data_IF_505865185322
#
_entry.id   IF_505865185322
#
_cell.length_a   1.000
_cell.length_b   1.000
_cell.length_c   1.000
_cell.angle_alpha   90.00
_cell.angle_beta   90.00
_cell.angle_gamma   90.00
#
_symmetry.space_group_name_H-M   'P 1'
#
loop_
_entity.id
_entity.type
_entity.pdbx_description
1 polymer ?
#
# COMPACT_ATOMS: atom_id res chain seq x y z
N UNK A 1 33.69 42.13 -69.09
CA UNK A 1 32.82 41.06 -68.89
C UNK A 1 31.83 40.56 -68.23
N UNK A 2 31.28 39.70 -68.47
CA UNK A 2 29.52 39.34 -68.04
C UNK A 2 29.14 38.99 -67.22
N UNK A 3 27.89 39.25 -66.86
CA UNK A 3 26.93 38.96 -66.11
C UNK A 3 25.55 38.88 -67.23
N UNK A 4 24.69 37.80 -66.44
CA UNK A 4 24.03 36.62 -66.01
C UNK A 4 23.81 35.58 -66.72
N UNK A 5 22.34 35.40 -66.49
CA UNK A 5 21.92 34.94 -65.19
C UNK A 5 20.74 33.44 -65.15
N UNK A 6 19.98 33.14 -64.34
CA UNK A 6 18.96 32.23 -64.38
C UNK A 6 18.80 30.89 -63.86
N UNK A 7 17.56 30.24 -63.81
CA UNK A 7 16.68 29.05 -63.62
C UNK A 7 17.38 27.86 -62.26
N UNK A 8 16.18 27.37 -61.39
CA UNK A 8 15.21 27.59 -61.74
C UNK A 8 14.23 26.79 -61.07
N UNK A 9 13.05 26.58 -60.70
CA UNK A 9 12.29 25.72 -59.95
C UNK A 9 11.68 24.55 -61.22
N UNK A 10 11.57 23.41 -60.43
CA UNK A 10 9.90 22.48 -60.81
C UNK A 10 10.02 21.59 -60.36
N UNK A 11 9.15 21.18 -59.19
CA UNK A 11 7.82 19.79 -58.88
C UNK A 11 8.69 18.86 -59.61
N UNK A 12 7.31 17.99 -58.80
CA UNK A 12 7.07 16.62 -58.64
C UNK A 12 6.27 15.52 -60.08
N UNK A 13 6.74 14.45 -60.55
CA UNK A 13 5.13 12.95 -59.67
C UNK A 13 5.37 12.15 -59.07
N UNK A 14 4.78 11.68 -58.50
CA UNK A 14 4.25 10.11 -58.47
C UNK A 14 3.63 9.87 -59.97
N UNK A 15 4.09 8.42 -59.82
CA UNK A 15 3.16 7.39 -60.41
C UNK A 15 2.96 6.47 -60.04
N UNK A 16 1.60 5.53 -59.91
CA UNK A 16 1.24 4.52 -59.54
C UNK A 16 1.28 3.23 -60.66
N UNK A 17 1.29 2.18 -60.13
CA UNK A 17 0.55 1.19 -61.03
C UNK A 17 1.63 0.30 -61.78
N UNK A 18 1.85 -1.25 -62.54
CA UNK A 18 1.28 -2.24 -61.69
C UNK A 18 1.93 -3.55 -61.83
N UNK A 19 1.78 -4.77 -61.33
CA UNK A 19 1.71 -6.03 -61.93
C UNK A 19 3.15 -6.58 -61.81
N UNK A 20 3.31 -7.93 -61.42
CA UNK A 20 3.50 -9.27 -62.06
C UNK A 20 3.08 -10.16 -61.45
N UNK A 21 2.30 -11.36 -62.36
CA UNK A 21 2.08 -12.82 -61.60
C UNK A 21 3.31 -13.56 -61.21
N UNK A 22 2.95 -14.58 -60.29
CA UNK A 22 1.90 -15.73 -60.51
C UNK A 22 1.68 -17.11 -59.52
N UNK A 23 0.96 -17.63 -59.38
CA UNK A 23 -0.18 -18.44 -59.10
C UNK A 23 0.84 -19.82 -57.92
N UNK A 24 0.05 -20.48 -57.53
CA UNK A 24 -1.26 -21.17 -57.80
C UNK A 24 -2.04 -21.72 -56.37
N UNK A 25 -3.04 -21.87 -56.46
CA UNK A 25 -3.67 -23.22 -55.64
C UNK A 25 -4.88 -22.75 -54.90
N UNK A 26 -6.50 -22.78 -55.02
CA UNK A 26 -7.56 -22.92 -54.64
C UNK A 26 -7.68 -24.53 -53.84
N UNK A 27 -8.69 -24.98 -53.39
CA UNK A 27 -10.18 -23.82 -53.27
C UNK A 27 -11.48 -24.06 -52.70
N UNK A 28 -11.86 -22.80 -52.86
CA UNK A 28 -13.07 -22.66 -52.21
C UNK A 28 -14.41 -23.55 -50.79
N UNK A 29 -14.89 -22.73 -50.39
CA UNK A 29 -15.94 -22.23 -49.35
C UNK A 29 -16.82 -22.95 -50.50
N UNK A 30 -18.45 -23.38 -49.46
CA UNK A 30 -19.10 -21.96 -49.07
C UNK A 30 -19.81 -22.31 -47.88
N UNK A 31 -20.51 -21.56 -47.24
CA UNK A 31 -21.53 -21.09 -46.45
C UNK A 31 -22.58 -21.47 -46.91
N UNK A 32 -23.82 -20.39 -46.76
CA UNK A 32 -24.06 -19.57 -46.01
C UNK A 32 -25.30 -19.49 -45.07
N UNK A 33 -25.46 -18.21 -44.40
CA UNK A 33 -26.93 -17.84 -44.67
C UNK A 33 -26.93 -17.06 -43.15
N UNK A 34 -27.77 -16.04 -42.95
CA UNK A 34 -28.27 -15.48 -41.69
C UNK A 34 -29.66 -15.65 -41.05
N UNK A 35 -30.02 -15.45 -39.86
CA UNK A 35 -31.28 -15.34 -39.49
C UNK A 35 -31.44 -14.57 -37.99
N UNK A 36 -32.08 -13.89 -37.99
CA UNK A 36 -32.60 -12.88 -37.01
C UNK A 36 -33.78 -13.68 -35.92
N UNK A 37 -34.23 -12.59 -35.25
CA UNK A 37 -35.43 -12.76 -34.29
C UNK A 37 -36.24 -13.76 -33.69
N UNK A 38 -35.58 -14.06 -32.49
CA UNK A 38 -36.89 -13.64 -31.25
C UNK A 38 -36.89 -13.69 -30.10
N UNK A 39 -37.47 -12.77 -29.12
CA UNK A 39 -37.60 -13.29 -27.82
C UNK A 39 -39.40 -13.55 -28.06
N UNK A 40 -39.66 -14.46 -26.87
CA UNK A 40 -40.80 -13.95 -26.22
C UNK A 40 -40.14 -13.93 -24.40
N UNK A 41 -41.14 -12.77 -23.65
CA UNK A 41 -42.20 -13.84 -22.13
C UNK A 41 -41.48 -14.95 -21.60
N UNK A 42 -41.10 -14.76 -20.63
CA UNK A 42 -41.74 -14.18 -19.03
C UNK A 42 -42.91 -15.12 -18.45
N UNK A 43 -43.13 -16.11 -17.56
CA UNK A 43 -44.07 -16.23 -16.57
C UNK A 43 -43.30 -16.01 -15.41
N UNK A 44 -44.56 -15.33 -14.29
CA UNK A 44 -44.81 -15.12 -12.92
C UNK A 44 -44.86 -16.57 -12.02
N UNK A 45 -43.99 -15.92 -10.63
CA UNK A 45 -44.36 -15.95 -9.61
C UNK A 45 -43.22 -16.04 -8.62
N UNK A 46 -43.46 -15.46 -7.25
CA UNK A 46 -44.55 -14.91 -6.52
C UNK A 46 -45.20 -15.55 -5.21
N UNK A 47 -43.83 -15.03 -4.15
CA UNK A 47 -44.49 -14.58 -3.04
C UNK A 47 -43.40 -13.89 -2.36
N UNK A 48 -44.40 -12.84 -1.76
CA UNK A 48 -44.07 -11.73 -0.66
C UNK A 48 -43.60 -12.49 0.63
N UNK A 49 -42.36 -11.66 1.51
CA UNK A 49 -42.60 -11.60 2.47
C UNK A 49 -41.82 -10.52 3.41
N UNK A 50 -42.74 -9.70 3.86
CA UNK A 50 -42.40 -8.15 4.40
C UNK A 50 -41.32 -8.00 5.60
N UNK A 51 -41.47 -6.89 6.46
CA UNK A 51 -41.20 -6.16 7.28
C UNK A 51 -39.81 -6.48 8.07
N UNK A 52 -38.94 -5.28 8.26
CA UNK A 52 -38.11 -4.39 9.05
C UNK A 52 -37.62 -4.84 9.95
N UNK A 53 -36.45 -4.46 9.83
CA UNK A 53 -35.36 -3.91 11.51
C UNK A 53 -34.68 -3.08 10.85
N UNK A 54 -34.72 -1.60 10.71
CA UNK A 54 -34.53 -0.39 11.16
C UNK A 54 -33.92 -0.17 12.40
N UNK A 55 -32.37 0.03 12.65
CA UNK A 55 -31.72 0.35 13.97
C UNK A 55 -30.93 1.66 14.04
N UNK A 56 -31.33 2.56 14.12
CA UNK A 56 -30.27 3.52 14.52
C UNK A 56 -28.62 3.24 15.51
N UNK A 57 -28.14 4.03 14.82
CA UNK A 57 -26.67 4.57 15.66
C UNK A 57 -26.34 5.71 15.76
N UNK A 58 -26.22 6.82 16.39
CA UNK A 58 -26.41 8.28 16.43
C UNK A 58 -24.84 8.55 16.69
N UNK A 59 -24.22 9.19 16.53
CA UNK A 59 -22.97 10.02 17.04
C UNK A 59 -23.22 9.94 18.49
N UNK A 60 -21.99 10.06 19.51
CA UNK A 60 -22.43 10.55 20.60
C UNK A 60 -20.64 10.74 21.43
N UNK A 61 -20.48 12.33 21.28
CA UNK A 61 -19.32 12.91 21.96
C UNK A 61 -19.28 13.09 23.23
N UNK A 62 -18.12 13.07 23.99
CA UNK A 62 -17.37 13.08 25.46
C UNK A 62 -16.41 12.43 25.53
N UNK A 63 -15.55 13.48 26.19
CA UNK A 63 -15.26 14.85 27.10
C UNK A 63 -15.46 14.32 29.21
N UNK A 64 -14.00 14.51 29.20
CA UNK A 64 -13.79 14.46 30.79
C UNK A 64 -14.19 13.66 31.65
N UNK A 65 -13.08 13.53 32.71
CA UNK A 65 -13.32 12.61 33.96
C UNK A 65 -13.74 13.38 34.95
N UNK A 66 -13.83 12.53 35.85
CA UNK A 66 -14.55 12.89 37.09
C UNK A 66 -14.41 11.69 38.55
N UNK A 67 -13.27 12.20 39.35
CA UNK A 67 -13.15 11.52 40.43
C UNK A 67 -14.02 11.69 41.34
N UNK A 68 -14.09 10.57 42.14
CA UNK A 68 -14.98 10.69 43.32
C UNK A 68 -14.18 9.26 44.74
N UNK A 69 -15.17 9.53 45.98
CA UNK A 69 -14.12 8.61 46.74
C UNK A 69 -14.85 8.58 47.62
N UNK A 70 -15.08 6.89 47.99
CA UNK A 70 -15.91 6.73 49.74
C UNK A 70 -15.12 4.43 49.15
N UNK A 71 -14.50 4.39 50.71
CA UNK A 71 -14.66 4.49 52.03
C UNK A 71 -15.39 3.81 52.73
N UNK A 72 -15.35 2.36 52.93
CA UNK A 72 -16.62 1.34 53.55
C UNK A 72 -15.60 0.19 54.08
N UNK A 73 -14.83 0.28 55.13
CA UNK A 73 -14.66 -0.58 55.97
C UNK A 73 -15.78 -1.84 56.48
N UNK A 74 -15.31 -3.05 56.47
CA UNK A 74 -15.74 -4.20 57.84
C UNK A 74 -15.14 -5.27 58.19
N UNK A 75 -14.82 -5.03 58.89
CA UNK A 75 -13.97 -6.90 59.73
C UNK A 75 -15.16 -7.39 60.47
N UNK A 76 -14.16 -8.89 60.42
CA UNK A 76 -14.67 -9.50 61.47
C UNK A 76 -13.45 -9.81 62.16
N UNK A 77 -13.21 -10.36 63.98
CA UNK A 77 -12.40 -10.64 64.46
C UNK A 77 -11.79 -11.93 64.73
N UNK A 78 -10.24 -12.07 64.88
CA UNK A 78 -9.65 -13.56 65.20
C UNK A 78 -10.73 -14.43 65.90
N UNK A 79 -10.60 -15.49 65.65
CA UNK A 79 -9.80 -16.71 66.75
C UNK A 79 -9.04 -17.26 66.81
N UNK A 80 -8.50 -17.47 67.79
CA UNK A 80 -7.15 -17.95 68.78
C UNK A 80 -7.11 -19.51 69.26
N UNK A 81 -6.15 -19.74 69.04
CA UNK A 81 -5.73 -20.96 69.95
C UNK A 81 -5.93 -22.48 69.17
N UNK A 82 -5.67 -23.66 68.67
CA UNK A 82 -4.68 -24.40 69.44
C UNK A 82 -3.48 -25.28 69.03
N UNK A 83 -1.86 -24.59 69.26
CA UNK A 83 -1.11 -25.71 68.47
C UNK A 83 -1.04 -27.41 69.18
N UNK A 84 -0.59 -27.83 67.35
CA UNK A 84 -0.06 -29.17 67.65
C UNK A 84 1.04 -29.31 67.17
N UNK A 85 2.17 -30.16 67.86
CA UNK A 85 3.46 -30.30 67.84
C UNK A 85 4.00 -31.00 66.98
N UNK A 86 5.11 -30.36 66.21
CA UNK A 86 5.87 -30.53 65.16
C UNK A 86 6.92 -31.86 65.14
N UNK A 87 6.26 -32.38 63.96
CA UNK A 87 7.55 -33.87 63.78
C UNK A 87 7.90 -33.22 62.71
N UNK A 88 9.16 -33.26 62.67
CA UNK A 88 10.00 -33.09 61.19
C UNK A 88 9.95 -34.24 60.21
N UNK A 89 9.16 -34.04 59.39
CA UNK A 89 8.79 -35.02 58.22
C UNK A 89 10.30 -34.56 57.16
N UNK A 90 11.21 -35.33 57.10
CA UNK A 90 12.37 -35.55 55.78
C UNK A 90 11.67 -34.42 55.01
N UNK A 91 12.01 -33.60 54.51
CA UNK A 91 12.07 -32.87 52.93
C UNK A 91 12.14 -34.32 51.72
N UNK A 92 10.70 -34.43 51.12
CA UNK A 92 10.77 -35.12 50.00
C UNK A 92 11.88 -34.77 49.01
N UNK A 93 12.41 -35.63 47.88
CA UNK A 93 13.44 -35.44 47.44
C UNK A 93 12.39 -33.92 46.43
N UNK A 94 12.90 -32.66 46.10
CA UNK A 94 12.16 -32.62 45.01
C UNK A 94 12.84 -32.46 43.61
N UNK A 95 11.43 -33.38 43.19
CA UNK A 95 12.01 -33.55 41.81
C UNK A 95 11.79 -32.67 41.00
N UNK A 96 12.43 -31.60 40.89
CA UNK A 96 12.39 -30.37 39.88
C UNK A 96 11.82 -30.66 38.57
N UNK A 97 10.62 -31.23 38.50
CA UNK A 97 10.32 -31.02 36.77
C UNK A 97 10.31 -29.98 35.89
N UNK A 98 11.56 -30.21 36.32
CA UNK A 98 12.19 -29.11 34.56
C UNK A 98 11.45 -29.13 33.28
N UNK A 99 10.61 -28.26 33.31
CA UNK A 99 8.84 -28.48 32.39
C UNK A 99 10.43 -27.57 30.90
N UNK A 100 10.50 -28.66 30.55
CA UNK A 100 11.25 -28.57 28.72
C UNK A 100 10.50 -27.81 28.18
N UNK A 101 10.58 -26.36 28.22
CA UNK A 101 9.91 -25.55 27.46
C UNK A 101 10.53 -25.75 25.88
N UNK A 102 9.91 -26.88 25.46
CA UNK A 102 10.19 -26.99 23.73
C UNK A 102 9.77 -25.09 23.26
N UNK A 103 10.57 -24.90 22.48
CA UNK A 103 10.27 -23.57 21.31
C UNK A 103 9.81 -23.49 20.87
N UNK A 104 8.58 -22.45 20.15
CA UNK A 104 8.14 -22.35 19.38
C UNK A 104 8.40 -22.88 17.84
N UNK A 105 9.86 -22.53 17.19
CA UNK A 105 10.75 -22.78 16.28
C UNK A 105 10.94 -24.45 16.42
N UNK A 106 11.21 -25.38 17.29
CA UNK A 106 11.18 -26.44 18.00
C UNK A 106 10.00 -27.77 17.37
N UNK A 107 8.98 -26.53 18.00
CA UNK A 107 7.50 -27.45 17.43
C UNK A 107 7.49 -27.23 16.15
N UNK A 108 7.82 -26.36 15.48
CA UNK A 108 7.49 -25.65 14.03
C UNK A 108 8.45 -26.46 13.30
N UNK A 109 9.37 -26.83 13.26
CA UNK A 109 10.31 -28.10 12.82
C UNK A 109 10.04 -29.36 13.08
N UNK A 110 9.56 -29.32 13.65
CA UNK A 110 8.76 -30.97 14.15
C UNK A 110 7.76 -31.00 13.29
N UNK A 111 6.65 -29.77 13.47
CA UNK A 111 5.42 -29.83 12.53
C UNK A 111 5.49 -30.45 11.11
N UNK A 112 6.68 -29.67 10.29
CA UNK A 112 7.02 -29.25 9.00
C UNK A 112 7.40 -30.74 8.66
N UNK A 113 8.40 -31.79 9.59
CA UNK A 113 8.56 -33.21 9.12
C UNK A 113 7.49 -33.90 9.25
N UNK A 114 6.30 -33.53 9.50
CA UNK A 114 4.86 -34.46 9.47
C UNK A 114 4.22 -33.40 8.66
N UNK A 115 4.41 -32.51 7.53
CA UNK A 115 3.55 -32.10 6.61
C UNK A 115 2.18 -31.16 7.29
N UNK A 116 2.74 -30.47 8.51
CA UNK A 116 2.09 -29.52 9.87
C UNK A 116 2.24 -28.65 9.94
N UNK A 117 0.94 -27.55 10.03
CA UNK A 117 1.52 -26.03 10.33
C UNK A 117 0.79 -25.61 11.42
N UNK A 118 2.06 -25.31 12.51
CA UNK A 118 1.26 -24.81 14.24
C UNK A 118 0.85 -23.38 14.13
N UNK A 119 1.21 -23.05 13.03
CA UNK A 119 0.83 -21.47 13.51
C UNK A 119 -1.32 -21.10 12.36
N UNK A 120 -1.96 -20.83 13.04
CA UNK A 120 -3.44 -20.87 12.27
C UNK A 120 -2.90 -19.50 10.80
N UNK A 121 -3.57 -20.44 9.62
CA UNK A 121 -3.20 -20.17 8.67
C UNK A 121 -3.51 -18.20 8.32
N UNK A 122 -4.69 -17.98 8.95
CA UNK A 122 -4.78 -16.29 9.05
C UNK A 122 -3.48 -15.87 8.96
N UNK A 123 -2.43 -16.14 9.86
CA UNK A 123 -1.23 -15.45 10.22
C UNK A 123 -0.03 -15.15 9.26
N UNK A 124 -0.36 -16.81 8.75
CA UNK A 124 0.65 -16.67 7.45
C UNK A 124 0.40 -15.94 6.00
N UNK A 125 -1.30 -15.68 6.43
CA UNK A 125 -2.05 -15.11 5.18
C UNK A 125 -1.42 -13.41 5.46
N UNK A 126 -1.97 -13.51 6.41
CA UNK A 126 -1.52 -11.77 7.02
C UNK A 126 -0.63 -11.46 6.52
N UNK A 127 0.24 -12.40 7.19
CA UNK A 127 2.26 -11.56 7.11
C UNK A 127 2.41 -11.72 5.47
N UNK A 128 2.17 -12.48 4.71
CA UNK A 128 2.22 -12.58 2.86
C UNK A 128 1.66 -11.35 2.38
N UNK A 129 0.14 -11.31 2.69
CA UNK A 129 -0.50 -10.20 2.45
C UNK A 129 -0.11 -8.24 2.80
N UNK A 130 0.25 -8.47 4.19
CA UNK A 130 0.87 -7.41 4.48
C UNK A 130 2.29 -6.73 3.80
N UNK A 131 3.55 -7.75 3.33
CA UNK A 131 4.42 -7.66 3.05
C UNK A 131 4.17 -7.03 1.29
N UNK A 132 3.21 -8.28 0.55
CA UNK A 132 2.78 -7.53 -0.50
C UNK A 132 2.57 -6.33 -1.00
N UNK A 133 1.20 -5.98 -0.22
CA UNK A 133 0.58 -4.95 0.40
C UNK A 133 2.22 -3.70 -0.13
N UNK A 134 2.43 -3.78 1.06
CA UNK A 134 3.44 -2.80 1.04
C UNK A 134 4.89 -2.29 0.12
N UNK A 135 4.92 -3.26 -0.45
CA UNK A 135 5.58 -3.89 -2.14
C UNK A 135 4.40 -2.66 -3.24
N UNK A 136 3.41 -2.67 -3.29
CA UNK A 136 2.84 -1.79 -4.06
C UNK A 136 2.58 -0.12 -3.55
N UNK A 137 3.65 0.48 -3.90
CA UNK A 137 3.32 1.64 -3.57
C UNK A 137 4.06 2.69 -4.73
N UNK A 138 3.80 3.80 -4.69
CA UNK A 138 4.34 5.33 -5.15
C UNK A 138 5.06 5.73 -4.45
N UNK A 139 6.70 6.60 -5.55
CA UNK A 139 8.14 6.71 -4.83
C UNK A 139 8.11 6.54 -3.34
N UNK A 140 9.52 6.18 -3.10
CA UNK A 140 10.23 7.02 -1.80
C UNK A 140 11.58 7.55 -2.54
N UNK A 141 11.53 8.57 -2.82
CA UNK A 141 12.48 9.71 -3.05
C UNK A 141 12.25 9.63 -4.76
N UNK A 142 13.46 9.67 -5.21
CA UNK A 142 13.40 9.62 -7.03
C UNK A 142 13.69 8.75 -7.71
N UNK A 143 12.98 7.63 -7.06
CA UNK A 143 12.82 6.17 -8.27
C UNK A 143 11.20 5.73 -7.70
N UNK A 144 10.61 5.18 -9.11
CA UNK A 144 9.84 3.90 -9.26
C UNK A 144 9.94 2.86 -9.74
N UNK A 145 10.09 1.79 -8.74
CA UNK A 145 10.54 0.36 -9.38
C UNK A 145 9.46 -0.35 -9.11
N UNK A 146 8.62 -0.54 -10.38
CA UNK A 146 7.56 -1.09 -10.32
C UNK A 146 7.62 -2.69 -10.60
N UNK A 147 9.01 -3.29 -10.42
CA UNK A 147 9.02 -4.51 -10.36
C UNK A 147 9.99 -4.96 -9.18
N UNK A 148 8.69 -5.95 -8.72
CA UNK A 148 9.29 -6.58 -6.99
C UNK A 148 9.42 -7.75 -6.79
N UNK A 149 10.69 -7.93 -6.03
CA UNK A 149 11.52 -9.34 -5.49
C UNK A 149 11.39 -9.06 -4.56
N UNK A 150 10.27 -10.20 -3.93
CA UNK A 150 10.52 -10.17 -2.47
C UNK A 150 11.22 -11.14 -2.15
N UNK A 151 11.34 -11.73 -0.74
CA UNK A 151 12.16 -13.17 -0.09
C UNK A 151 11.62 -12.51 1.31
N UNK A 152 10.65 -13.95 1.69
CA UNK A 152 10.29 -14.13 3.10
C UNK A 152 10.82 -15.63 3.90
N UNK A 153 11.32 -15.16 5.11
CA UNK A 153 11.62 -16.41 5.59
C UNK A 153 11.04 -17.25 5.88
N UNK A 154 11.16 -18.47 6.41
CA UNK A 154 9.97 -19.21 7.40
C UNK A 154 8.65 -19.54 7.48
N UNK A 155 8.73 -19.55 6.17
CA UNK A 155 6.96 -19.90 5.54
C UNK A 155 7.13 -21.69 5.20
N UNK A 156 6.57 -22.36 5.81
CA UNK A 156 6.19 -23.91 5.87
C UNK A 156 5.76 -24.00 4.20
N UNK A 157 6.36 -25.29 3.80
CA UNK A 157 5.60 -25.26 2.43
C UNK A 157 4.16 -25.55 2.29
N UNK A 158 3.92 -26.44 3.38
CA UNK A 158 2.41 -26.55 3.55
C UNK A 158 1.44 -25.31 3.17
N UNK A 159 2.30 -24.22 4.27
CA UNK A 159 1.08 -22.84 4.20
C UNK A 159 1.60 -22.04 3.06
N UNK A 160 2.22 -22.73 2.18
CA UNK A 160 2.72 -21.72 0.79
C UNK A 160 1.43 -22.07 0.20
N UNK A 161 1.48 -23.67 -0.15
CA UNK A 161 0.41 -24.53 -0.63
C UNK A 161 -0.61 -24.04 -0.25
N UNK A 162 -1.10 -23.90 1.04
CA UNK A 162 -2.73 -23.60 1.39
C UNK A 162 -3.02 -22.01 0.77
N UNK A 163 -1.99 -21.00 0.75
CA UNK A 163 -2.39 -19.87 0.55
C UNK A 163 -2.53 -19.30 -1.14
N UNK A 164 -2.13 -20.41 -1.97
CA UNK A 164 -2.94 -20.25 -3.39
C UNK A 164 -3.40 -21.16 -3.60
N UNK A 165 -4.95 -20.66 -3.95
CA UNK A 165 -5.84 -21.38 -4.59
C UNK A 165 -5.77 -21.91 -5.93
N UNK A 166 -4.43 -21.57 -7.04
CA UNK A 166 -4.20 -22.37 -7.86
C UNK A 166 -3.19 -23.49 -7.94
N UNK A 167 -3.07 -24.51 -8.41
CA UNK A 167 -2.39 -25.42 -8.71
C UNK A 167 -1.09 -24.80 -9.02
N UNK A 168 0.62 -25.72 -8.21
CA UNK A 168 1.66 -24.92 -8.68
C UNK A 168 1.62 -25.80 -10.15
N UNK A 169 2.94 -24.88 -11.37
CA UNK A 169 3.60 -25.36 -12.20
C UNK A 169 4.58 -26.23 -11.99
N UNK A 170 5.05 -26.11 -10.79
CA UNK A 170 5.76 -27.14 -10.89
C UNK A 170 6.39 -27.48 -9.18
N UNK A 171 6.63 -28.91 -8.86
CA UNK A 171 6.53 -29.57 -7.51
C UNK A 171 7.49 -30.69 -7.52
N UNK A 172 8.53 -29.95 -6.75
CA UNK A 172 9.47 -30.96 -6.43
C UNK A 172 9.67 -31.05 -4.90
N UNK A 173 10.44 -32.39 -4.54
CA UNK A 173 10.99 -32.28 -2.88
C UNK A 173 11.75 -31.23 -2.28
N UNK A 174 11.76 -30.26 -2.42
CA UNK A 174 12.42 -29.27 -2.46
C UNK A 174 11.93 -27.56 -2.78
N UNK A 175 10.95 -27.70 -3.92
CA UNK A 175 10.69 -26.55 -4.26
C UNK A 175 9.25 -26.91 -4.93
N UNK A 176 8.29 -25.90 -5.13
CA UNK A 176 7.11 -25.47 -5.20
C UNK A 176 6.62 -24.43 -5.63
N UNK A 177 6.45 -24.11 -7.06
CA UNK A 177 6.34 -22.83 -8.13
C UNK A 177 5.54 -22.58 -8.65
N UNK A 178 4.62 -21.06 -8.37
CA UNK A 178 3.72 -21.05 -8.78
C UNK A 178 3.66 -20.14 -9.65
N UNK A 179 2.73 -19.85 -11.05
CA UNK A 179 2.72 -18.42 -12.36
C UNK A 179 1.55 -18.37 -12.26
N UNK A 180 1.41 -16.93 -13.01
CA UNK A 180 0.05 -16.51 -12.72
C UNK A 180 -0.04 -15.50 -14.20
N UNK A 181 -0.18 -15.90 -15.35
CA UNK A 181 -0.13 -15.58 -16.37
C UNK A 181 -0.86 -14.14 -16.83
N UNK A 182 -1.89 -14.71 -15.79
CA UNK A 182 -3.08 -13.29 -16.62
C UNK A 182 -3.34 -12.52 -15.22
N UNK A 183 -3.78 -10.90 -15.61
CA UNK A 183 -4.21 -10.22 -14.72
C UNK A 183 -5.41 -10.47 -13.65
N UNK A 184 -6.15 -11.42 -14.07
CA UNK A 184 -7.35 -12.11 -13.45
C UNK A 184 -7.02 -13.23 -12.49
N UNK A 185 -6.10 -14.17 -13.12
CA UNK A 185 -5.79 -14.80 -12.05
C UNK A 185 -4.85 -14.21 -10.62
N UNK A 186 -3.93 -13.39 -11.00
CA UNK A 186 -3.68 -12.39 -10.02
C UNK A 186 -4.14 -11.90 -9.14
N UNK A 187 -5.40 -11.12 -9.27
CA UNK A 187 -6.92 -11.16 -8.68
C UNK A 187 -7.23 -12.04 -7.45
N UNK A 188 -7.85 -13.35 -8.77
CA UNK A 188 -8.26 -14.37 -8.35
C UNK A 188 -7.37 -14.85 -6.64
N UNK A 189 -5.90 -15.03 -6.85
CA UNK A 189 -5.38 -15.79 -6.15
C UNK A 189 -4.69 -14.79 -4.97
N UNK A 190 -4.35 -13.37 -5.04
CA UNK A 190 -3.64 -12.26 -4.40
C UNK A 190 -4.82 -11.90 -3.23
N UNK A 191 -6.00 -11.59 -3.69
CA UNK A 191 -7.26 -11.00 -3.55
C UNK A 191 -7.51 -11.03 -1.63
N UNK A 192 -7.25 -13.04 -1.46
CA UNK A 192 -7.30 -12.67 -0.05
C UNK A 192 -6.36 -12.56 0.93
N UNK A 193 -5.48 -12.87 0.35
CA UNK A 193 -4.14 -12.42 1.09
C UNK A 193 -3.70 -10.96 1.45
N UNK A 194 -4.23 -10.16 0.22
CA UNK A 194 -4.01 -8.30 0.50
C UNK A 194 -5.34 -7.66 1.16
N UNK A 195 -6.40 -8.59 1.33
CA UNK A 195 -7.27 -8.28 2.12
C UNK A 195 -7.65 -8.37 3.58
N UNK A 196 -6.46 -9.03 3.68
CA UNK A 196 -6.17 -9.71 5.00
C UNK A 196 -4.68 -8.44 5.67
N UNK A 197 -4.12 -8.15 4.71
CA UNK A 197 -3.23 -7.11 5.18
C UNK A 197 -3.27 -5.92 6.01
N UNK A 198 -4.81 -5.57 6.00
CA UNK A 198 -4.99 -4.12 6.64
C UNK A 198 -4.55 -2.90 6.37
N UNK A 199 -3.89 -2.84 5.15
CA UNK A 199 -4.17 -1.46 4.01
C UNK A 199 -5.46 -1.86 3.50
N UNK A 200 -4.95 -0.29 2.94
CA UNK A 200 -6.08 0.37 1.49
C UNK A 200 -5.98 -0.83 0.67
N UNK A 201 -6.73 -2.11 0.46
CA UNK A 201 -6.25 -2.90 -1.08
C UNK A 201 -7.61 -3.50 -1.04
N UNK A 202 -7.89 -4.18 -2.03
CA UNK A 202 -8.90 -4.77 -2.83
C UNK A 202 -8.43 -5.76 -4.14
N UNK A 203 -8.62 -6.62 -4.23
CA UNK A 203 -8.60 -7.47 -5.72
C UNK A 203 -6.90 -7.42 -5.71
N UNK A 204 -6.40 -7.19 -6.79
CA UNK A 204 -5.26 -7.20 -7.07
C UNK A 204 -4.30 -5.83 -6.54
N UNK A 205 -5.16 -4.83 -5.89
CA UNK A 205 -4.62 -3.23 -6.13
C UNK A 205 -4.78 -2.97 -4.50
N UNK A 206 -4.04 -1.77 -4.47
CA UNK A 206 -3.29 -0.75 -3.23
C UNK A 206 -3.98 -0.11 -3.53
N UNK A 207 -5.02 0.84 -3.11
CA UNK A 207 -5.07 2.57 -3.08
C UNK A 207 -4.03 2.83 -2.62
N UNK A 208 -3.83 4.37 -2.69
CA UNK A 208 -2.67 4.96 -2.45
C UNK A 208 -3.19 6.40 -2.43
N UNK A 209 -3.08 6.78 -1.12
CA UNK A 209 -3.83 8.07 -0.53
C UNK A 209 -2.54 8.69 0.29
N UNK A 210 -1.98 10.17 0.09
CA UNK A 210 -1.20 10.76 0.41
C UNK A 210 -1.44 11.35 2.02
N UNK A 211 -0.74 11.26 2.94
CA UNK A 211 -1.23 11.84 4.29
C UNK A 211 -1.49 13.81 4.18
N UNK A 212 -1.54 14.03 2.71
CA UNK A 212 -2.30 15.35 2.66
C UNK A 212 -3.20 15.08 1.83
N UNK A 213 -3.52 13.99 1.13
CA UNK A 213 -4.63 13.93 0.65
C UNK A 213 -5.80 13.72 1.23
N UNK A 214 -7.24 14.13 1.10
CA UNK A 214 -8.32 13.42 1.82
C UNK A 214 -9.25 12.47 0.95
N UNK A 215 -8.17 12.10 -0.39
CA UNK A 215 -8.93 11.44 -1.28
C UNK A 215 -7.84 10.58 -2.23
N UNK A 216 -8.15 8.75 -2.18
CA UNK A 216 -7.53 8.28 -3.10
C UNK A 216 -7.48 8.80 -4.70
N UNK A 217 -5.98 9.20 -5.38
CA UNK A 217 -5.94 9.70 -6.66
C UNK A 217 -5.08 8.45 -7.20
N UNK A 218 -4.15 7.66 -6.60
CA UNK A 218 -3.59 6.56 -7.63
C UNK A 218 -3.58 5.30 -6.97
N UNK A 219 -3.84 4.05 -7.72
CA UNK A 219 -4.37 2.93 -7.57
C UNK A 219 -2.35 2.19 -8.13
N UNK A 220 -2.06 1.22 -7.39
CA UNK A 220 -1.37 -0.23 -8.03
C UNK A 220 -1.67 -1.14 -7.51
N UNK A 221 -1.42 -1.89 -8.93
CA UNK A 221 -2.37 -3.19 -9.16
C UNK A 221 -1.39 -3.71 -10.00
N UNK A 222 -1.17 -5.09 -9.13
CA UNK A 222 -0.22 -6.04 -9.93
C UNK A 222 -0.64 -6.76 -10.90
N UNK A 223 0.43 -6.36 -11.81
CA UNK A 223 0.04 -7.52 -13.07
C UNK A 223 -0.06 -8.96 -13.12
N UNK A 224 -0.49 -9.51 -14.75
CA UNK A 224 -0.02 -10.80 -15.03
C UNK A 224 1.12 -11.14 -14.99
N UNK A 225 2.06 -12.07 -15.11
CA UNK A 225 3.47 -12.65 -15.24
C UNK A 225 4.08 -12.63 -13.85
N UNK A 226 3.20 -12.88 -12.61
CA UNK A 226 3.92 -13.27 -11.05
C UNK A 226 3.85 -14.37 -10.68
N UNK A 227 5.26 -14.59 -10.25
CA UNK A 227 5.85 -15.95 -9.97
C UNK A 227 5.93 -15.74 -8.85
N UNK A 228 5.75 -17.31 -7.98
CA UNK A 228 5.79 -17.66 -6.20
C UNK A 228 6.52 -18.86 -6.71
N UNK A 229 7.61 -18.81 -6.09
CA UNK A 229 8.24 -20.20 -5.35
C UNK A 229 8.50 -20.31 -3.79
N UNK A 230 8.53 -21.34 -3.39
CA UNK A 230 8.68 -21.68 -2.29
C UNK A 230 10.14 -22.62 -2.75
N UNK A 231 10.97 -22.47 -1.77
CA UNK A 231 12.34 -23.36 -1.86
C UNK A 231 12.98 -23.52 -0.38
N UNK A 232 13.12 -25.04 -0.09
CA UNK A 232 13.28 -25.27 1.26
C UNK A 232 15.19 -25.82 0.34
N UNK A 233 16.01 -25.13 1.31
CA UNK A 233 17.21 -25.14 1.60
C UNK A 233 18.08 -25.47 2.52
N UNK A 234 18.88 -26.74 3.16
CA UNK A 234 19.00 -27.51 4.28
C UNK A 234 17.71 -26.97 5.14
N UNK A 235 18.00 -26.39 6.19
CA UNK A 235 17.33 -26.10 7.39
C UNK A 235 16.27 -24.53 7.04
N UNK A 236 16.57 -24.01 5.62
CA UNK A 236 15.74 -22.47 5.45
C UNK A 236 14.70 -23.05 4.29
N UNK A 237 13.93 -22.81 4.77
CA UNK A 237 12.30 -22.65 3.63
C UNK A 237 12.33 -20.65 3.58
N UNK A 238 12.40 -20.94 2.55
CA UNK A 238 11.96 -19.38 1.74
C UNK A 238 11.05 -19.24 0.55
N UNK A 239 10.01 -18.57 0.67
CA UNK A 239 9.24 -18.14 -0.48
C UNK A 239 9.56 -16.84 -0.79
N UNK A 240 9.52 -16.92 -2.15
CA UNK A 240 9.85 -15.67 -2.88
C UNK A 240 8.77 -15.58 -3.76
N UNK A 241 8.58 -14.06 -4.30
CA UNK A 241 7.71 -13.50 -4.99
C UNK A 241 8.50 -12.46 -6.10
N UNK A 242 8.13 -13.05 -7.67
CA UNK A 242 8.59 -11.93 -8.57
C UNK A 242 7.03 -11.53 -9.16
N UNK A 243 7.00 -10.45 -9.08
CA UNK A 243 6.10 -9.37 -10.06
C UNK A 243 6.15 -8.01 -10.35
N UNK A 244 5.61 -7.79 -11.27
CA UNK A 244 5.54 -6.42 -11.98
C UNK A 244 3.76 -5.70 -11.19
N UNK A 245 4.28 -4.61 -10.96
CA UNK A 245 2.43 -3.70 -11.23
C UNK A 245 2.55 -2.18 -11.83
N UNK A 246 1.03 -1.48 -12.43
CA UNK A 246 0.87 -0.88 -13.02
C UNK A 246 1.03 0.43 -11.76
N UNK A 247 1.03 1.54 -12.35
CA UNK A 247 0.18 2.43 -11.65
C UNK A 247 -0.84 3.32 -12.28
N UNK A 248 -2.20 3.20 -12.04
CA UNK A 248 -3.15 3.73 -12.57
C UNK A 248 -3.59 5.35 -11.51
N UNK A 249 -4.09 6.49 -12.69
CA UNK A 249 -4.14 7.55 -12.03
C UNK A 249 -5.42 7.63 -12.04
N UNK A 250 -5.74 8.77 -11.28
CA UNK A 250 -7.55 9.18 -11.27
C UNK A 250 -7.60 9.82 -12.51
N UNK A 251 -7.25 9.62 -13.44
CA UNK A 251 -8.13 9.77 -14.90
C UNK A 251 -7.85 8.93 -16.09
N UNK A 252 -7.64 7.12 -15.55
CA UNK A 252 -7.28 6.44 -16.16
C UNK A 252 -5.90 6.44 -16.44
N UNK A 253 -5.16 7.34 -16.55
CA UNK A 253 -3.43 7.19 -17.56
C UNK A 253 -3.02 5.97 -16.43
N UNK A 254 -2.42 5.05 -17.45
CA UNK A 254 -1.73 3.72 -16.79
C UNK A 254 -0.06 4.32 -17.03
N UNK A 255 0.30 4.54 -15.70
CA UNK A 255 1.92 4.30 -16.10
C UNK A 255 2.53 2.85 -16.19
N UNK A 256 3.47 2.70 -17.24
CA UNK A 256 3.81 1.14 -17.60
C UNK A 256 4.69 0.88 -16.58
N UNK A 257 4.96 -0.08 -16.04
CA UNK A 257 6.37 -0.70 -15.21
C UNK A 257 7.32 -0.60 -15.54
N UNK A 258 8.36 -0.48 -14.60
CA UNK A 258 9.66 0.28 -15.23
C UNK A 258 10.68 -0.95 -14.81
N UNK A 259 11.69 -1.28 -15.73
CA UNK A 259 12.83 -2.42 -15.86
C UNK A 259 13.72 -1.39 -14.93
N UNK A 260 14.75 -2.70 -14.68
CA UNK A 260 15.86 -2.39 -13.58
C UNK A 260 17.19 -0.87 -14.59
N UNK A 261 16.71 -0.59 -15.28
CA UNK A 261 17.32 0.54 -16.38
C UNK A 261 16.59 1.76 -16.22
N UNK A 262 15.38 1.42 -15.54
CA UNK A 262 14.17 2.90 -15.65
C UNK A 262 13.62 2.93 -16.86
N UNK A 263 13.60 1.79 -18.42
CA UNK A 263 13.16 1.99 -19.21
C UNK A 263 11.15 1.48 -19.13
N UNK A 264 10.63 1.72 -19.63
CA UNK A 264 9.22 1.84 -19.81
C UNK A 264 9.25 -0.03 -20.37
N UNK A 265 8.74 -0.77 -19.44
CA UNK A 265 7.72 -1.61 -20.27
C UNK A 265 7.09 -1.70 -21.14
N UNK A 266 7.03 -2.18 -22.62
CA UNK A 266 6.19 -1.66 -23.75
C UNK A 266 5.14 -2.36 -22.96
N UNK A 267 3.62 -2.01 -23.41
CA UNK A 267 2.54 -2.82 -23.10
C UNK A 267 1.73 -3.26 -24.32
N UNK A 268 1.12 -4.13 -24.45
CA UNK A 268 -0.24 -4.30 -25.76
C UNK A 268 -1.31 -3.57 -25.27
N UNK A 269 -2.51 -3.65 -26.15
CA UNK A 269 -3.02 -2.81 -26.02
C UNK A 269 -4.70 -3.61 -25.25
N UNK A 270 -3.75 -4.93 -25.68
CA UNK A 270 -4.74 -6.19 -24.81
C UNK A 270 -4.45 -5.94 -23.09
N UNK A 271 -3.35 -6.07 -22.59
CA UNK A 271 -2.97 -5.75 -21.97
C UNK A 271 -3.30 -4.79 -21.31
N UNK A 272 -3.15 -3.25 -21.33
CA UNK A 272 -3.62 -2.37 -21.28
C UNK A 272 -5.62 -2.01 -21.20
N UNK A 273 -6.00 -2.76 -21.87
CA UNK A 273 -7.70 -2.92 -21.87
C UNK A 273 -7.52 -4.09 -20.59
N UNK A 274 -7.56 -5.12 -20.01
CA UNK A 274 -7.46 -6.26 -19.00
C UNK A 274 -6.68 -5.45 -18.12
N UNK A 275 -5.93 -4.77 -17.94
CA UNK A 275 -5.61 -4.07 -16.80
C UNK A 275 -6.45 -3.05 -16.29
N UNK A 276 -6.75 -2.10 -17.16
CA UNK A 276 -8.54 -1.24 -16.57
C UNK A 276 -9.24 -1.69 -16.19
N UNK A 277 -9.86 -2.73 -16.83
CA UNK A 277 -10.85 -3.65 -16.28
C UNK A 277 -10.41 -4.18 -14.92
N UNK A 278 -9.63 -4.51 -14.49
CA UNK A 278 -8.98 -4.79 -12.94
C UNK A 278 -8.81 -4.11 -11.96
N UNK A 279 -8.35 -2.59 -12.37
CA UNK A 279 -8.60 -1.41 -11.83
C UNK A 279 -9.55 -0.71 -11.66
N UNK A 280 -10.89 -0.77 -12.79
CA UNK A 280 -12.79 -0.49 -12.53
C UNK A 280 -12.87 -1.15 -11.14
N UNK A 281 -12.95 -2.78 -11.44
CA UNK A 281 -13.17 -3.68 -10.63
C UNK A 281 -13.24 -3.31 -9.36
N UNK A 282 -11.42 -3.23 -8.99
CA UNK A 282 -11.14 -3.19 -8.17
C UNK A 282 -11.03 -1.23 -7.43
N UNK A 283 -11.36 -0.67 -7.81
CA UNK A 283 -11.97 0.91 -7.81
C UNK A 283 -13.76 0.84 -7.19
N UNK A 284 -14.26 -0.30 -7.65
CA UNK A 284 -15.84 -0.46 -7.48
C UNK A 284 -15.68 -1.17 -6.32
N UNK A 285 -14.84 -1.80 -6.26
CA UNK A 285 -14.87 -3.16 -4.86
C UNK A 285 -14.75 -2.09 -3.64
N UNK A 286 -13.37 -0.92 -3.94
CA UNK A 286 -12.47 0.12 -2.79
C UNK A 286 -13.93 1.53 -2.50
N UNK A 287 -14.86 1.91 -3.51
CA UNK A 287 -15.85 2.55 -3.15
C UNK A 287 -17.25 1.53 -2.42
N UNK A 288 -17.18 0.44 -2.37
CA UNK A 288 -17.85 -0.46 -1.47
C UNK A 288 -17.79 -1.10 -0.39
N UNK A 289 -16.50 -0.44 0.05
CA UNK A 289 -16.01 -0.78 0.72
C UNK A 289 -15.58 0.51 2.03
N UNK A 290 -16.04 1.87 1.35
CA UNK A 290 -16.06 2.93 2.34
C UNK A 290 -14.86 3.73 1.62
N UNK A 291 -14.00 3.48 0.68
CA UNK A 291 -12.45 4.23 0.41
C UNK A 291 -13.03 5.33 0.03
N UNK A 292 -12.22 6.65 0.49
CA UNK A 292 -12.23 8.11 0.15
C UNK A 292 -11.90 7.76 -1.43
N UNK A 293 -12.52 8.08 -2.64
CA UNK A 293 -11.72 8.23 -3.93
C UNK A 293 -12.31 9.82 -4.33
N UNK A 294 -11.33 9.68 -5.28
CA UNK A 294 -11.62 10.98 -5.76
C UNK A 294 -12.85 11.02 -6.58
N UNK A 295 -13.16 12.41 -7.38
CA UNK A 295 -14.05 12.59 -8.33
C UNK A 295 -13.99 12.20 -9.61
N UNK A 296 -12.90 11.33 -9.87
CA UNK A 296 -12.47 11.59 -11.26
C UNK A 296 -12.73 9.70 -11.13
N UNK A 297 -12.52 9.32 -10.37
CA UNK A 297 -12.30 7.52 -9.95
C UNK A 297 -13.94 7.71 -9.71
N UNK A 298 -14.70 8.16 -9.32
CA UNK A 298 -16.55 8.07 -9.24
C UNK A 298 -17.04 8.38 -10.65
N UNK A 299 -16.24 9.13 -11.70
CA UNK A 299 -16.88 9.35 -12.86
C UNK A 299 -16.61 7.98 -13.84
N UNK A 300 -15.28 7.74 -13.48
CA UNK A 300 -14.79 6.31 -13.97
C UNK A 300 -15.84 4.92 -14.03
N UNK A 301 -16.49 4.87 -12.62
CA UNK A 301 -17.22 3.99 -12.51
C UNK A 301 -18.79 4.59 -12.35
N UNK A 302 -18.50 5.42 -13.18
CA UNK A 302 -20.31 6.03 -13.69
C UNK A 302 -20.89 6.34 -12.67
N UNK A 303 -20.65 7.43 -11.19
CA UNK A 303 -21.00 7.99 -10.18
C UNK A 303 -20.94 9.22 -10.63
N UNK A 304 -21.63 10.06 -11.33
CA UNK A 304 -21.13 11.77 -11.13
C UNK A 304 -22.09 12.27 -9.97
N UNK A 305 -22.91 11.53 -9.23
CA UNK A 305 -23.53 12.26 -8.17
C UNK A 305 -22.27 12.53 -7.17
N UNK A 306 -21.72 11.46 -6.73
CA UNK A 306 -20.80 11.01 -5.80
C UNK A 306 -19.46 11.57 -6.67
N UNK A 307 -19.41 11.86 -7.60
CA UNK A 307 -17.95 12.64 -8.01
C UNK A 307 -18.28 14.37 -7.85
N UNK A 308 -19.81 14.76 -7.97
CA UNK A 308 -20.02 16.46 -7.62
C UNK A 308 -19.99 16.29 -5.92
N UNK A 309 -20.43 15.58 -5.50
CA UNK A 309 -20.28 15.11 -3.61
C UNK A 309 -18.66 15.68 -3.25
N UNK A 310 -18.05 15.06 -4.01
CA UNK A 310 -16.21 14.79 -3.42
C UNK A 310 -16.03 16.01 -3.18
N UNK A 311 -16.36 16.74 -5.23
CA UNK A 311 -15.79 17.71 -5.60
C UNK A 311 -16.09 18.97 -4.82
N UNK A 312 -16.91 19.14 -3.64
CA UNK A 312 -17.61 19.99 -3.30
C UNK A 312 -17.12 20.11 -2.04
N UNK A 313 -16.91 18.59 -1.49
CA UNK A 313 -16.40 18.80 -0.04
C UNK A 313 -14.69 18.87 -0.19
N UNK A 314 -14.04 18.47 -1.35
CA UNK A 314 -12.61 18.76 -1.03
C UNK A 314 -12.28 20.48 -1.70
N UNK A 315 -13.13 21.07 -2.52
CA UNK A 315 -13.52 22.92 -2.71
C UNK A 315 -13.67 23.16 -1.00
N UNK A 316 -14.82 22.38 -0.62
CA UNK A 316 -14.89 23.31 1.30
C UNK A 316 -13.90 23.43 1.90
N UNK A 317 -13.01 22.07 1.72
CA UNK A 317 -11.54 21.86 2.83
C UNK A 317 -9.90 22.42 1.85
N UNK A 318 -10.64 23.04 0.24
CA UNK A 318 -9.73 23.88 -0.09
C UNK A 318 -10.48 25.99 -0.11
N UNK A 319 -11.27 26.11 0.53
CA UNK A 319 -11.46 27.35 0.41
C UNK A 319 -10.96 27.66 1.86
N UNK A 320 -10.02 28.95 1.77
CA UNK A 320 -9.21 29.63 3.17
C UNK A 320 -10.18 29.46 4.04
N UNK A 321 -10.01 28.21 4.78
CA UNK A 321 -10.58 28.47 6.31
C UNK A 321 -8.99 29.33 6.67
N UNK A 322 -9.30 30.19 7.62
CA UNK A 322 -8.48 31.55 7.71
C UNK A 322 -7.30 31.10 8.52
N UNK A 323 -7.32 29.69 9.24
CA UNK A 323 -5.97 28.99 9.50
C UNK A 323 -5.10 29.12 8.31
N UNK A 324 -4.59 29.59 7.87
CA UNK A 324 -3.13 29.53 7.65
C UNK A 324 -2.30 28.33 7.95
N UNK A 325 -2.31 27.43 7.57
CA UNK A 325 -1.33 26.29 7.80
C UNK A 325 0.27 27.60 7.92
N UNK A 326 0.22 28.13 8.84
CA UNK A 326 1.73 28.70 9.06
C UNK A 326 2.40 27.66 8.61
N UNK A 327 2.96 27.31 7.98
CA UNK A 327 4.58 26.83 8.25
C UNK A 327 5.18 27.77 9.30
N UNK A 328 5.39 27.14 10.38
CA UNK A 328 5.97 27.57 11.64
C UNK A 328 7.18 28.09 11.53
N UNK A 329 7.11 29.65 10.31
CA UNK A 329 8.61 30.22 10.54
C UNK A 329 9.01 30.88 11.79
N UNK A 330 9.56 30.24 11.87
CA UNK A 330 9.91 30.59 13.83
C UNK A 330 10.96 32.15 12.93
N UNK A 331 11.00 33.10 13.55
CA UNK A 331 12.09 34.43 12.90
C UNK A 331 13.55 34.12 14.15
N UNK A 332 14.46 34.39 12.77
CA UNK A 332 16.09 34.37 13.66
C UNK A 332 16.57 35.91 13.86
N UNK A 333 16.55 35.60 15.86
CA UNK A 333 16.77 37.05 16.05
C UNK A 333 18.01 37.15 15.53
N UNK A 334 19.11 36.42 15.81
CA UNK A 334 20.47 36.65 15.45
C UNK A 334 21.33 35.07 15.14
N UNK A 335 22.27 35.38 14.12
CA UNK A 335 23.38 34.39 14.26
C UNK A 335 24.67 34.71 14.77
N UNK A 336 24.94 33.85 15.74
CA UNK A 336 26.02 33.40 16.35
C UNK A 336 27.39 32.84 16.44
N UNK A 337 27.46 31.88 15.65
CA UNK A 337 29.00 31.81 14.85
C UNK A 337 28.73 30.88 13.68
N UNK A 338 29.33 30.33 13.06
CA UNK A 338 29.53 29.52 11.77
C UNK A 338 30.61 28.50 11.61
N UNK A 339 29.99 27.45 11.50
CA UNK A 339 31.11 26.33 11.96
C UNK A 339 30.54 25.30 10.45
N UNK A 340 32.24 24.41 9.57
CA UNK A 340 31.93 23.48 9.00
C UNK A 340 30.88 24.21 7.64
N UNK A 341 29.88 24.91 7.53
CA UNK A 341 28.66 25.26 6.74
C UNK A 341 27.76 24.98 7.56
N UNK A 342 27.47 25.25 8.79
CA UNK A 342 26.38 25.50 9.51
C UNK A 342 26.09 26.54 10.59
N UNK A 343 25.78 27.25 10.62
CA UNK A 343 25.12 28.23 11.76
C UNK A 343 24.66 28.11 13.06
N UNK A 344 25.32 28.51 13.77
CA UNK A 344 24.18 28.38 15.09
C UNK A 344 23.11 29.88 15.46
N UNK A 345 22.00 29.54 15.12
CA UNK A 345 20.97 30.41 15.22
C UNK A 345 20.51 31.14 16.75
N UNK A 346 20.01 32.10 17.02
CA UNK A 346 19.36 32.53 18.07
C UNK A 346 17.74 32.41 17.79
N UNK A 347 16.70 31.72 18.41
CA UNK A 347 15.38 32.13 17.40
C UNK A 347 14.93 33.21 18.20
N UNK A 348 13.87 33.86 17.39
CA UNK A 348 13.18 35.03 18.28
C UNK A 348 12.15 34.58 18.95
N UNK A 349 12.03 34.59 20.41
CA UNK A 349 11.25 34.48 21.57
C UNK A 349 11.66 32.87 21.98
N UNK A 350 10.19 32.55 22.77
CA UNK A 350 10.44 31.41 23.41
C UNK A 350 8.81 30.67 23.18
N UNK A 351 9.23 29.13 22.76
CA UNK A 351 7.90 28.26 22.52
C UNK A 351 8.68 26.78 23.18
N UNK A 352 7.53 26.46 23.74
CA UNK A 352 7.91 25.00 24.99
C UNK A 352 8.68 24.19 24.26
N UNK A 353 7.87 23.74 23.18
CA UNK A 353 8.21 22.28 22.68
C UNK A 353 9.27 22.63 21.72
N UNK A 354 10.04 23.46 21.95
CA UNK A 354 11.96 23.49 21.32
C UNK A 354 12.62 22.79 22.26
N UNK A 355 12.18 22.93 23.70
CA UNK A 355 13.06 22.63 24.53
C UNK A 355 14.31 21.07 24.82
N UNK A 356 13.56 20.60 23.90
CA UNK A 356 13.97 19.07 23.27
C UNK A 356 15.72 19.31 22.41
N UNK A 357 14.87 20.15 21.88
CA UNK A 357 16.84 21.20 20.90
C UNK A 357 17.50 21.88 21.42
N UNK A 358 17.29 22.20 22.86
CA UNK A 358 18.43 23.58 23.59
C UNK A 358 19.74 23.06 23.82
N UNK A 359 20.55 23.34 23.13
CA UNK A 359 22.24 23.37 23.21
C UNK A 359 22.28 24.09 24.23
N UNK A 360 21.97 25.21 24.65
CA UNK A 360 22.62 25.97 26.01
C UNK A 360 21.67 26.89 26.82
N UNK A 361 21.50 27.36 27.68
CA UNK A 361 20.49 28.58 28.44
C UNK A 361 19.95 27.54 29.70
N UNK A 362 19.16 28.35 30.55
CA UNK A 362 18.04 27.41 31.32
C UNK A 362 16.75 27.69 30.52
N UNK A 363 15.63 26.81 30.58
CA UNK A 363 14.33 26.38 30.78
C UNK A 363 13.74 28.20 30.47
N UNK A 364 12.97 28.40 29.49
CA UNK A 364 12.49 29.41 29.49
C UNK A 364 13.25 30.45 28.51
N UNK A 365 14.60 30.55 28.19
CA UNK A 365 15.73 31.15 27.63
C UNK A 365 15.63 31.67 26.33
N UNK A 366 15.47 31.95 25.43
CA UNK A 366 15.31 31.96 23.90
C UNK A 366 16.48 30.93 23.59
N UNK A 367 16.02 29.89 22.69
CA UNK A 367 16.41 28.44 21.82
C UNK A 367 17.21 29.01 21.09
N UNK A 368 18.63 28.21 21.14
CA UNK A 368 19.72 28.37 19.92
C UNK A 368 20.21 27.10 19.70
N UNK A 369 20.34 26.68 18.10
CA UNK A 369 20.13 25.43 17.29
C UNK A 369 21.20 25.44 16.45
N UNK A 370 21.88 24.87 15.35
CA UNK A 370 22.46 24.43 14.57
C UNK A 370 21.94 24.43 13.05
N UNK A 371 21.71 25.13 12.02
CA UNK A 371 20.69 25.14 11.09
C UNK A 371 22.04 24.99 10.02
N UNK A 372 21.81 24.17 8.69
CA UNK A 372 22.43 24.46 7.58
C UNK A 372 22.47 25.94 6.65
N UNK A 373 23.30 26.56 6.54
CA UNK A 373 23.80 27.81 5.79
C UNK A 373 22.65 28.28 4.52
N UNK A 374 22.88 27.12 3.92
CA UNK A 374 21.87 27.12 2.55
C UNK A 374 20.06 27.23 2.86
N UNK A 375 19.92 26.97 4.40
CA UNK A 375 18.53 27.23 4.40
C UNK A 375 18.49 29.15 4.83
N UNK A 376 19.19 29.74 5.26
CA UNK A 376 19.27 30.61 6.24
C UNK A 376 19.62 32.23 5.57
N UNK A 377 20.91 31.52 3.96
CA UNK A 377 21.04 32.94 3.37
C UNK A 377 20.02 33.62 3.02
N UNK A 378 19.04 33.38 2.82
CA UNK A 378 17.29 34.61 2.72
C UNK A 378 16.70 34.96 3.63
N UNK A 379 17.48 35.16 4.96
CA UNK A 379 16.92 35.67 6.18
C UNK A 379 17.44 36.84 6.39
N UNK A 380 17.02 37.88 7.16
CA UNK A 380 17.76 39.41 7.28
C UNK A 380 18.42 39.46 8.54
N UNK A 381 18.63 38.02 9.66
CA UNK A 381 19.53 38.04 10.97
C UNK A 381 20.99 37.61 9.79
N UNK A 382 20.50 36.45 9.09
CA UNK A 382 22.11 36.14 7.93
C UNK A 382 22.77 37.15 7.09
N UNK A 383 21.88 38.30 6.76
CA UNK A 383 22.22 38.95 5.94
C UNK A 383 23.02 40.09 6.79
N UNK A 384 22.71 40.88 8.33
CA UNK A 384 23.00 41.82 8.96
C UNK A 384 24.28 40.87 9.34
N UNK A 385 24.61 39.40 9.91
CA UNK A 385 25.88 38.90 10.32
C UNK A 385 26.57 38.41 9.09
N UNK A 386 26.33 38.96 8.11
CA UNK A 386 27.62 38.74 6.72
C UNK A 386 28.00 40.18 6.76
N UNK A 387 27.28 41.22 7.03
CA UNK A 387 27.76 42.57 7.33
C UNK A 387 28.81 43.35 8.18
N UNK A 388 28.68 42.07 9.19
CA UNK A 388 29.43 42.26 10.31
C UNK A 388 30.52 41.62 10.34
N UNK A 389 30.82 40.50 9.45
CA UNK A 389 32.19 39.80 9.18
C UNK A 389 32.52 39.64 8.16
N UNK A 390 32.07 40.44 6.83
CA UNK A 390 32.96 41.06 5.95
C UNK A 390 34.14 41.98 6.38
#
# INVERSE_FOLDING_TARGET
>A
MTSPPGHQDLWLPVPTTADTHENNGGPHVPGPVCAALNSPAAVEDGSTLTEAHLTLWRRGTSSGPTRTSSSGQLRPHPAKVVGCATTPLTPAPQNVVQKSTVSLEELQKLAATIGCVVMPMRRWRKRVGLMLARRLRTMEGRFIYQSVALKLPSIPREAAIEMFPSPPVETTPTSVKWVFDSALEVSHNFSSLLSLSGLQTMGASRAIQRASEPVIRVVATMMGGAEVEHVTSGEMEMLYFNFLYVLTDENGELHPPKDSQRREIGLSNAEITTIREVVLMDVLAMSQAGFALSAQWWRQIGNDLQAQVVEAQVANLQQPSNSRRRRDSYEVECILEEKRGWVRVRWAGYHHSWEAWRVTGNPGDAIETWEPRKKLKNTQAYQEWEQQHE
#
